data_IF_716146822027
#
_entry.id   IF_716146822027
#
_cell.length_a   1.000
_cell.length_b   1.000
_cell.length_c   1.000
_cell.angle_alpha   90.00
_cell.angle_beta   90.00
_cell.angle_gamma   90.00
#
_symmetry.space_group_name_H-M   'P 1'
#
loop_
_entity.id
_entity.type
_entity.pdbx_description
1 polymer ?
#
# COMPACT_ATOMS: atom_id res chain seq x y z
N UNK A 1 4.83 22.91 17.74
CA UNK A 1 3.42 23.44 16.85
C UNK A 1 3.23 24.57 15.79
N UNK A 2 2.44 24.58 15.28
CA UNK A 2 2.23 25.67 13.97
C UNK A 2 1.53 26.54 14.55
N UNK A 3 1.83 27.68 14.27
CA UNK A 3 1.30 29.24 14.51
C UNK A 3 -0.13 29.29 13.70
N UNK A 4 -1.20 28.83 13.68
CA UNK A 4 -2.32 28.93 13.23
C UNK A 4 -3.58 29.65 13.67
N UNK A 5 -3.44 30.74 14.20
CA UNK A 5 -4.25 31.57 14.94
C UNK A 5 -5.88 31.30 14.26
N UNK A 6 -6.03 31.36 12.72
CA UNK A 6 -7.03 31.39 12.10
C UNK A 6 -7.69 30.04 12.70
N UNK A 7 -7.37 29.14 12.73
CA UNK A 7 -8.09 27.67 13.23
C UNK A 7 -7.96 27.14 14.69
N UNK A 8 -7.13 27.98 15.40
CA UNK A 8 -7.44 28.10 16.84
C UNK A 8 -8.75 29.02 16.70
N UNK A 9 -8.78 29.98 16.24
CA UNK A 9 -10.23 31.22 16.59
C UNK A 9 -11.32 29.78 15.94
N UNK A 10 -11.49 29.48 15.47
CA UNK A 10 -12.30 28.32 14.70
C UNK A 10 -13.03 27.34 15.49
N UNK A 11 -11.53 26.98 16.17
CA UNK A 11 -11.85 25.41 17.37
C UNK A 11 -12.58 26.29 18.56
N UNK A 12 -12.16 27.39 18.77
CA UNK A 12 -12.41 28.05 20.61
C UNK A 12 -14.30 28.22 19.73
N UNK A 13 -14.18 29.06 18.85
CA UNK A 13 -16.17 29.74 18.34
C UNK A 13 -17.17 28.49 17.86
N UNK A 14 -16.11 27.40 17.23
CA UNK A 14 -17.04 26.11 16.89
C UNK A 14 -17.13 25.45 17.55
N UNK A 15 -18.15 24.29 17.40
CA UNK A 15 -18.44 22.77 17.76
C UNK A 15 -16.99 21.74 17.46
N UNK A 16 -16.95 21.42 18.14
CA UNK A 16 -15.62 20.66 17.67
C UNK A 16 -16.03 18.45 18.36
N UNK A 17 -15.97 17.97 17.46
CA UNK A 17 -16.14 17.11 17.32
C UNK A 17 -15.30 15.80 17.03
N UNK A 18 -15.31 14.57 16.94
CA UNK A 18 -14.46 13.12 16.76
C UNK A 18 -15.95 12.29 15.55
N UNK A 19 -15.05 12.41 14.49
CA UNK A 19 -15.91 11.43 13.55
C UNK A 19 -15.33 9.91 12.85
N UNK A 20 -16.11 9.12 13.23
CA UNK A 20 -15.53 7.86 12.51
C UNK A 20 -15.71 7.30 10.65
N UNK A 21 -14.79 8.18 9.92
CA UNK A 21 -15.14 8.53 8.62
C UNK A 21 -15.73 7.70 7.85
N UNK A 22 -15.01 6.12 8.43
CA UNK A 22 -15.80 4.62 7.48
C UNK A 22 -17.11 3.95 8.51
N UNK A 23 -16.62 3.71 9.54
CA UNK A 23 -17.59 3.10 10.16
C UNK A 23 -16.96 3.01 12.03
N UNK A 24 -17.55 3.04 12.99
CA UNK A 24 -17.25 2.60 14.24
C UNK A 24 -16.20 1.04 14.24
N UNK A 25 -14.87 1.28 14.64
CA UNK A 25 -13.92 0.05 15.14
C UNK A 25 -13.65 -0.05 13.70
N UNK A 26 -13.60 0.39 12.27
CA UNK A 26 -12.72 -0.10 11.50
C UNK A 26 -11.61 1.48 11.11
N UNK A 27 -10.73 0.79 10.76
CA UNK A 27 -9.72 1.87 10.97
C UNK A 27 -9.83 2.65 9.67
N UNK A 28 -9.48 4.03 9.48
CA UNK A 28 -9.86 4.18 8.02
C UNK A 28 -8.66 4.64 7.31
N UNK A 29 -7.95 2.87 6.61
CA UNK A 29 -6.90 3.51 5.86
C UNK A 29 -7.40 4.41 4.68
N UNK A 30 -6.08 5.15 3.85
CA UNK A 30 -6.22 6.24 3.44
C UNK A 30 -7.01 5.50 1.99
N UNK A 31 -7.58 4.49 1.86
CA UNK A 31 -8.56 4.01 0.37
C UNK A 31 -9.52 3.94 0.96
N UNK A 32 -10.06 3.24 2.46
CA UNK A 32 -11.61 3.53 3.23
C UNK A 32 -11.55 4.86 3.21
N UNK A 33 -10.64 5.56 4.02
CA UNK A 33 -11.24 7.42 4.00
C UNK A 33 -11.38 8.24 3.12
N UNK A 34 -10.46 8.07 1.90
CA UNK A 34 -11.08 8.86 1.06
C UNK A 34 -12.39 8.25 0.38
N UNK A 35 -12.51 7.10 0.01
CA UNK A 35 -13.54 6.40 -0.69
C UNK A 35 -14.41 7.18 -0.05
N UNK A 36 -14.90 6.97 1.70
CA UNK A 36 -15.84 7.42 2.68
C UNK A 36 -16.28 9.11 2.55
N UNK A 37 -15.39 9.80 2.35
CA UNK A 37 -15.16 11.08 2.22
C UNK A 37 -16.03 11.82 1.37
N UNK A 38 -15.36 10.67 -0.19
CA UNK A 38 -16.25 11.22 -1.25
C UNK A 38 -17.56 10.95 -1.58
N UNK A 39 -17.92 10.05 -0.43
CA UNK A 39 -19.61 9.30 -0.47
C UNK A 39 -19.51 8.47 -1.01
N UNK A 40 -19.05 7.43 -1.36
CA UNK A 40 -18.71 6.09 -1.54
C UNK A 40 -18.79 4.87 -0.31
N UNK A 41 -19.61 4.31 -0.25
CA UNK A 41 -18.85 3.16 0.95
C UNK A 41 -18.32 2.49 0.72
N UNK A 42 -17.21 2.73 1.65
CA UNK A 42 -15.93 1.93 1.17
C UNK A 42 -15.90 0.33 1.56
N UNK A 43 -16.79 -0.57 2.19
CA UNK A 43 -17.14 -1.62 2.75
C UNK A 43 -17.88 -2.45 1.34
N UNK A 44 -18.44 -1.89 0.75
CA UNK A 44 -19.19 -1.80 -0.90
C UNK A 44 -17.63 -2.00 -1.93
N UNK A 45 -17.52 -1.07 -2.00
CA UNK A 45 -15.88 -0.75 -3.26
C UNK A 45 -14.63 -0.97 -2.24
N UNK A 46 -14.44 -2.29 -2.14
CA UNK A 46 -13.04 -2.29 -2.02
C UNK A 46 -12.38 -2.01 -2.90
N UNK A 47 -11.32 -1.08 -2.85
CA UNK A 47 -10.18 -1.38 -3.76
C UNK A 47 -8.77 -1.66 -3.15
N UNK A 48 -7.69 -2.32 -4.06
CA UNK A 48 -7.09 -2.98 -3.48
C UNK A 48 -5.51 -1.34 -3.65
N UNK A 49 -4.86 -1.52 -2.46
CA UNK A 49 -3.83 -0.30 -2.48
C UNK A 49 -3.02 -0.36 -3.70
N UNK A 50 -2.38 -1.39 -4.18
CA UNK A 50 -1.52 -1.98 -5.62
C UNK A 50 -2.50 -1.07 -6.44
N UNK A 51 -3.98 -1.78 -6.67
CA UNK A 51 -4.10 -0.99 -8.36
C UNK A 51 -4.08 0.45 -7.84
N UNK A 52 -4.53 1.32 -6.93
CA UNK A 52 -4.27 2.60 -7.02
C UNK A 52 -2.91 3.22 -7.40
N UNK A 53 -1.86 2.56 -6.98
CA UNK A 53 -0.79 3.07 -7.10
C UNK A 53 -0.26 2.74 -8.56
N UNK A 54 -0.49 1.68 -9.30
CA UNK A 54 -0.51 1.19 -10.54
C UNK A 54 -1.13 1.89 -11.49
N UNK A 55 -2.38 2.56 -11.12
CA UNK A 55 -3.54 2.86 -11.66
C UNK A 55 -2.57 4.34 -11.74
N UNK A 56 -2.33 5.32 -10.90
CA UNK A 56 -1.63 6.49 -10.39
C UNK A 56 -0.01 6.24 -11.06
N UNK A 57 0.41 5.32 -11.14
CA UNK A 57 1.43 5.36 -12.06
C UNK A 57 1.69 5.16 -13.57
N UNK A 58 0.30 5.43 -13.86
CA UNK A 58 -0.24 4.81 -15.26
C UNK A 58 -0.07 3.71 -16.45
N UNK A 59 0.11 2.95 -15.22
CA UNK A 59 0.32 1.43 -15.54
C UNK A 59 -1.00 1.01 -16.20
N UNK A 60 -1.57 0.13 -17.14
CA UNK A 60 -2.51 -0.47 -17.76
C UNK A 60 -2.71 -1.58 -16.31
N UNK A 61 -4.07 -2.10 -15.96
CA UNK A 61 -4.04 -3.19 -15.01
C UNK A 61 -5.08 -3.87 -16.55
N UNK A 62 -5.43 -5.78 -16.18
CA UNK A 62 -6.64 -6.24 -17.09
C UNK A 62 -6.88 -7.29 -15.87
N UNK A 63 -8.40 -6.93 -16.03
CA UNK A 63 -8.86 -8.18 -15.18
C UNK A 63 -8.13 -9.38 -15.07
N UNK A 64 -7.68 -9.89 -13.94
CA UNK A 64 -6.82 -11.71 -13.26
C UNK A 64 -5.55 -10.48 -12.72
N UNK A 65 -4.85 -9.61 -13.40
CA UNK A 65 -3.91 -8.73 -12.62
C UNK A 65 -3.66 -9.06 -11.30
N UNK A 66 -2.74 -9.27 -10.78
CA UNK A 66 -2.58 -8.54 -9.55
C UNK A 66 -1.23 -7.48 -9.14
N UNK A 67 -2.08 -6.16 -8.55
CA UNK A 67 -1.07 -5.20 -8.47
C UNK A 67 -0.53 -5.39 -7.10
N UNK A 68 0.33 -4.74 -6.35
CA UNK A 68 1.39 -4.82 -5.61
C UNK A 68 1.53 -3.07 -5.31
N UNK A 69 1.74 -2.45 -4.17
CA UNK A 69 2.27 -1.43 -3.75
C UNK A 69 3.57 -1.61 -3.05
N UNK A 70 4.58 -1.08 -3.34
CA UNK A 70 6.15 -1.41 -3.17
C UNK A 70 6.70 0.24 -2.46
N UNK A 71 7.57 0.17 -1.91
CA UNK A 71 8.65 1.05 -1.61
C UNK A 71 9.86 0.44 -1.75
N UNK A 72 10.67 1.49 -2.75
CA UNK A 72 12.44 1.27 -3.02
C UNK A 72 12.62 1.59 -1.14
N UNK A 73 13.55 0.79 -0.85
CA UNK A 73 14.43 0.81 0.25
C UNK A 73 15.86 0.67 0.24
N UNK A 74 16.70 1.07 1.49
CA UNK A 74 17.99 1.37 1.47
C UNK A 74 18.22 -0.09 2.63
N UNK A 75 19.16 -1.06 2.03
CA UNK A 75 19.38 -2.14 3.07
C UNK A 75 21.04 -1.78 3.14
N UNK A 76 22.09 -2.36 4.15
CA UNK A 76 22.96 -2.52 4.57
C UNK A 76 23.92 -4.12 3.77
N UNK A 77 25.18 -4.05 3.86
CA UNK A 77 25.64 -5.29 3.55
C UNK A 77 25.15 -6.43 3.79
N UNK A 78 24.30 -6.69 4.78
CA UNK A 78 24.09 -7.44 5.68
C UNK A 78 22.35 -8.01 5.30
N UNK A 79 22.23 -7.01 3.97
CA UNK A 79 20.22 -7.44 3.84
C UNK A 79 19.76 -6.63 4.23
N UNK A 80 19.99 -6.07 5.96
CA UNK A 80 18.88 -5.40 6.26
C UNK A 80 18.33 -4.07 5.80
N UNK A 81 17.24 -3.79 6.20
CA UNK A 81 16.48 -2.08 6.04
C UNK A 81 17.07 -1.61 6.79
N UNK A 82 17.96 -0.23 6.08
CA UNK A 82 18.30 0.76 6.76
C UNK A 82 17.71 2.05 6.96
N UNK A 83 16.78 1.98 5.77
CA UNK A 83 15.51 2.96 5.44
C UNK A 83 14.81 2.39 4.79
N UNK A 84 13.41 2.50 4.99
CA UNK A 84 12.38 1.71 4.22
C UNK A 84 11.96 2.54 3.24
N UNK A 85 12.34 3.90 3.42
CA UNK A 85 12.05 5.07 2.41
C UNK A 85 12.81 5.17 1.50
N UNK A 86 14.42 4.56 1.02
CA UNK A 86 15.40 5.07 0.53
C UNK A 86 15.81 6.39 0.37
N UNK A 87 15.58 7.35 1.64
CA UNK A 87 15.65 8.59 1.67
C UNK A 87 14.79 9.56 0.83
N UNK A 88 13.41 9.10 0.79
CA UNK A 88 12.41 9.14 -0.28
C UNK A 88 13.27 9.76 -1.62
N UNK A 89 13.69 9.11 -2.16
CA UNK A 89 14.31 9.13 -3.39
C UNK A 89 12.90 9.60 -4.03
N UNK A 90 14.26 10.76 -5.16
CA UNK A 90 13.11 11.12 -5.89
C UNK A 90 13.11 11.21 -7.70
N UNK A 91 15.04 10.70 -7.63
CA UNK A 91 15.36 11.10 -8.99
C UNK A 91 15.52 9.03 -9.36
N UNK A 92 15.61 8.56 -10.95
CA UNK A 92 16.24 7.56 -10.51
C UNK A 92 15.38 6.36 -10.57
N UNK A 93 14.22 6.96 -9.83
CA UNK A 93 13.10 5.66 -9.65
C UNK A 93 12.86 5.02 -11.05
N UNK A 94 12.49 5.72 -11.87
CA UNK A 94 11.84 5.40 -13.22
C UNK A 94 12.87 4.77 -13.93
N UNK A 95 14.01 4.56 -13.78
CA UNK A 95 15.46 4.06 -14.80
C UNK A 95 15.48 2.63 -13.78
N UNK A 96 15.43 2.77 -12.88
CA UNK A 96 15.18 1.48 -11.40
C UNK A 96 14.23 0.60 -12.09
N UNK A 97 12.96 1.25 -11.89
CA UNK A 97 11.47 0.54 -11.96
C UNK A 97 11.62 0.16 -13.56
N UNK A 98 12.36 0.14 -14.74
CA UNK A 98 12.27 0.08 -15.92
C UNK A 98 13.37 -1.22 -16.17
N UNK A 99 14.45 -0.93 -15.06
CA UNK A 99 15.54 -2.20 -15.36
C UNK A 99 14.56 -3.46 -14.44
N UNK A 100 13.63 -3.60 -13.87
CA UNK A 100 12.74 -5.18 -12.95
C UNK A 100 11.36 -4.79 -14.47
N UNK A 101 11.27 -4.40 -14.97
CA UNK A 101 10.19 -4.63 -16.21
C UNK A 101 10.36 -5.39 -16.88
N UNK A 102 9.17 -6.30 -17.15
CA UNK A 102 9.34 -7.45 -18.77
C UNK A 102 10.13 -8.41 -17.71
N UNK A 103 10.13 -8.65 -16.68
CA UNK A 103 10.38 -9.74 -16.02
C UNK A 103 9.29 -11.26 -16.24
N UNK A 104 9.90 -12.22 -16.86
CA UNK A 104 9.01 -13.55 -16.97
C UNK A 104 9.36 -14.47 -15.42
N UNK A 105 8.46 -14.95 -15.30
CA UNK A 105 8.52 -16.31 -14.14
C UNK A 105 7.29 -17.33 -14.80
N UNK A 106 8.01 -17.93 -15.50
CA UNK A 106 7.11 -19.24 -15.78
C UNK A 106 5.69 -18.50 -16.79
N UNK A 107 4.87 -18.58 -16.74
CA UNK A 107 3.83 -18.05 -17.63
C UNK A 107 3.27 -16.76 -17.01
N UNK A 108 3.95 -15.92 -16.01
CA UNK A 108 3.54 -14.88 -15.59
C UNK A 108 4.95 -13.60 -16.12
N UNK A 109 3.70 -12.44 -16.13
CA UNK A 109 4.83 -11.53 -16.82
C UNK A 109 5.10 -10.28 -15.81
N UNK A 110 5.78 -9.74 -15.21
CA UNK A 110 5.88 -8.80 -13.99
C UNK A 110 6.18 -7.26 -14.59
N UNK A 111 5.36 -6.22 -14.57
CA UNK A 111 5.58 -4.60 -15.02
C UNK A 111 5.95 -4.29 -13.66
N UNK A 112 6.35 -3.15 -13.54
CA UNK A 112 7.23 -2.25 -12.50
C UNK A 112 7.03 -0.81 -12.73
N UNK A 113 6.10 -0.09 -12.28
CA UNK A 113 6.32 1.38 -12.72
C UNK A 113 6.66 2.18 -11.41
N UNK A 114 6.85 3.10 -12.16
CA UNK A 114 7.71 4.10 -10.75
C UNK A 114 6.06 5.24 -10.03
N UNK A 115 6.17 4.92 -8.56
CA UNK A 115 5.47 6.06 -8.22
C UNK A 115 5.92 7.06 -7.56
N UNK A 116 5.67 7.75 -7.15
CA UNK A 116 5.98 9.40 -6.40
C UNK A 116 7.28 8.70 -5.31
N UNK A 117 8.37 9.65 -5.07
CA UNK A 117 9.44 9.35 -4.58
C UNK A 117 9.65 7.72 -4.76
N UNK A 118 10.31 7.67 -3.04
CA UNK A 118 10.30 6.00 -3.13
C UNK A 118 8.98 4.92 -3.46
N UNK A 119 7.90 5.35 -3.82
CA UNK A 119 7.02 4.23 -3.76
C UNK A 119 7.37 3.07 -5.47
N UNK A 120 6.98 2.35 -5.76
CA UNK A 120 6.68 1.64 -7.02
C UNK A 120 5.21 0.76 -6.94
N UNK A 121 4.93 0.50 -8.00
CA UNK A 121 3.73 0.01 -8.59
C UNK A 121 4.51 -1.40 -9.21
N UNK A 122 3.64 -2.71 -9.25
CA UNK A 122 4.15 -3.54 -9.49
C UNK A 122 2.79 -4.85 -9.58
N UNK A 123 2.65 -5.10 -11.03
CA UNK A 123 1.57 -5.66 -11.57
C UNK A 123 2.03 -6.95 -12.43
N UNK A 124 1.68 -8.14 -11.67
CA UNK A 124 1.80 -9.55 -12.06
C UNK A 124 0.61 -9.88 -12.84
N UNK A 125 1.05 -10.51 -14.07
CA UNK A 125 0.19 -11.01 -15.25
C UNK A 125 0.03 -11.95 -15.44
N UNK A 126 -0.50 -13.19 -15.70
CA UNK A 126 -0.40 -14.18 -15.75
C UNK A 126 -1.72 -15.04 -15.56
N UNK A 127 -2.11 -16.11 -15.79
CA UNK A 127 -3.28 -17.63 -15.27
C UNK A 127 -2.96 -17.75 -14.25
N UNK A 128 -4.18 -18.32 -13.27
CA UNK A 128 -4.38 -18.84 -12.46
C UNK A 128 -3.66 -17.81 -10.95
N UNK A 129 -3.17 -16.53 -11.21
CA UNK A 129 -2.76 -15.97 -10.10
C UNK A 129 -3.95 -15.79 -9.28
N UNK A 130 -3.38 -15.69 -7.32
CA UNK A 130 -4.56 -15.07 -6.17
C UNK A 130 -3.47 -14.17 -5.36
N UNK A 131 -4.03 -13.08 -5.05
CA UNK A 131 -3.86 -12.07 -4.13
C UNK A 131 -3.51 -12.77 -2.60
N UNK A 132 -3.69 -13.96 -2.24
CA UNK A 132 -3.92 -14.10 -0.98
C UNK A 132 -2.36 -14.23 -0.50
N UNK A 133 -1.62 -13.18 -0.62
CA UNK A 133 -0.36 -13.31 0.37
C UNK A 133 -0.01 -11.79 1.01
N UNK A 134 0.93 -12.01 1.80
CA UNK A 134 1.48 -11.90 2.54
C UNK A 134 2.75 -10.68 2.27
N UNK A 135 2.51 -9.04 2.35
CA UNK A 135 3.35 -8.28 2.50
C UNK A 135 4.73 -8.78 2.43
N UNK A 136 5.72 -8.59 2.47
CA UNK A 136 7.32 -8.41 2.40
C UNK A 136 7.80 -7.30 3.54
N UNK A 137 6.81 -5.74 3.20
CA UNK A 137 7.24 -4.80 4.20
C UNK A 137 7.05 -5.50 5.68
N UNK A 138 7.74 -5.16 6.36
CA UNK A 138 7.94 -5.37 8.16
C UNK A 138 6.85 -4.23 8.59
N UNK A 139 6.12 -2.95 7.82
CA UNK A 139 4.71 -2.66 8.90
C UNK A 139 6.08 -1.35 8.91
N UNK A 140 5.34 -0.21 9.82
CA UNK A 140 5.82 1.27 10.61
C UNK A 140 6.35 0.81 11.83
N UNK A 141 6.45 -0.36 12.18
CA UNK A 141 6.20 -0.27 14.03
C UNK A 141 7.71 -1.19 13.59
N UNK A 142 8.30 -1.10 12.45
CA UNK A 142 10.00 -2.08 12.36
C UNK A 142 10.65 -0.68 12.27
N UNK A 143 11.31 0.19 13.08
CA UNK A 143 12.41 0.73 12.72
C UNK A 143 13.41 -0.04 11.88
N UNK A 144 14.74 0.50 11.67
CA UNK A 144 16.00 -0.23 11.21
C UNK A 144 16.44 -1.22 11.57
N UNK A 145 16.74 -2.26 10.56
CA UNK A 145 17.72 -3.60 11.35
C UNK A 145 17.14 -4.86 11.18
N UNK A 146 15.99 -4.82 10.12
CA UNK A 146 15.53 -6.29 9.79
C UNK A 146 15.44 -6.37 8.08
N UNK A 147 15.56 -7.82 8.26
CA UNK A 147 15.47 -8.31 6.78
C UNK A 147 14.28 -7.83 6.04
N UNK A 148 13.93 -7.72 5.20
CA UNK A 148 12.25 -7.91 4.26
C UNK A 148 11.86 -8.81 4.79
N UNK A 149 10.39 -9.68 4.79
CA UNK A 149 10.04 -10.86 4.68
C UNK A 149 10.01 -11.50 3.04
N UNK A 150 10.12 -12.53 3.36
CA UNK A 150 9.80 -13.50 1.97
C UNK A 150 7.82 -12.96 2.04
N UNK A 151 7.54 -13.39 0.59
CA UNK A 151 6.18 -13.26 0.19
C UNK A 151 5.59 -14.74 0.59
N UNK A 152 4.85 -14.68 1.48
CA UNK A 152 4.47 -16.16 2.00
C UNK A 152 3.01 -16.32 1.56
N UNK A 153 2.36 -17.26 1.24
CA UNK A 153 0.68 -17.68 0.82
C UNK A 153 0.03 -17.41 2.01
N UNK A 154 -1.12 -16.75 1.99
CA UNK A 154 -2.37 -16.78 3.41
C UNK A 154 -2.82 -18.32 3.41
N UNK A 155 -2.14 -18.99 4.25
CA UNK A 155 -3.71 -20.15 4.53
C UNK A 155 -4.84 -19.87 4.81
N UNK A 156 -5.85 -20.38 4.50
CA UNK A 156 -7.46 -20.21 4.93
C UNK A 156 -7.29 -19.80 6.36
N UNK A 157 -6.57 -20.40 6.91
CA UNK A 157 -6.11 -20.52 8.63
C UNK A 157 -5.99 -19.24 9.46
N UNK A 158 -4.72 -18.66 8.44
CA UNK A 158 -4.04 -17.21 8.76
C UNK A 158 -4.99 -16.21 8.91
N UNK A 159 -6.07 -16.35 7.90
CA UNK A 159 -7.24 -14.84 7.76
C UNK A 159 -7.80 -14.28 8.84
N UNK A 160 -8.00 -15.25 9.74
CA UNK A 160 -8.25 -15.40 11.45
C UNK A 160 -7.41 -14.75 12.35
N UNK A 161 -6.09 -14.28 11.97
CA UNK A 161 -4.87 -14.29 12.88
C UNK A 161 -4.44 -12.76 12.46
N UNK A 162 -4.68 -12.32 11.20
CA UNK A 162 -4.17 -10.91 10.86
C UNK A 162 -5.07 -10.26 11.65
N UNK A 163 -4.02 -8.94 12.09
CA UNK A 163 -5.38 -8.04 12.99
C UNK A 163 -5.87 -7.21 12.04
N UNK A 164 -5.39 -7.03 11.29
CA UNK A 164 -6.33 -6.01 9.96
C UNK A 164 -7.41 -7.20 8.83
N UNK A 165 -6.95 -7.79 8.83
CA UNK A 165 -7.95 -9.26 8.42
C UNK A 165 -8.87 -9.61 8.97
N UNK A 166 -8.88 -9.43 10.63
CA UNK A 166 -10.76 -9.60 11.20
C UNK A 166 -11.56 -9.21 11.35
N UNK A 167 -11.57 -8.22 10.09
CA UNK A 167 -12.76 -7.51 9.77
C UNK A 167 -13.27 -7.58 8.30
N UNK A 168 -12.15 -8.20 7.59
CA UNK A 168 -12.68 -8.33 6.04
C UNK A 168 -13.46 -10.06 6.19
N UNK A 169 -14.82 -9.85 6.18
CA UNK A 169 -15.30 -10.73 5.80
C UNK A 169 -15.25 -10.99 4.08
N UNK A 170 -14.88 -12.41 3.94
CA UNK A 170 -15.12 -12.33 2.32
C UNK A 170 -16.35 -11.99 1.90
N UNK A 171 -16.61 -11.26 0.87
CA UNK A 171 -18.16 -11.07 0.27
C UNK A 171 -18.20 -11.99 -0.76
#
# INVERSE_FOLDING_TARGET
AANVPVLDSLAREGQCGVADPVKRGIVATTVLGTLAILGFDPLKHSIARGVIEAHGSGMKIMPGDIAFRGNWATLDDAGKIVDRRAGRIREGTKELASSLSGIKIEDASVEVGAGTEHRVAVVIRGAGLEDSLIGSDPGDHFHSGIKPRLPVALKQTDKKKCPYCKNFKAL
#
